data_IF_750001140610
#
_entry.id   IF_750001140610
#
_cell.length_a   1.000
_cell.length_b   1.000
_cell.length_c   1.000
_cell.angle_alpha   90.00
_cell.angle_beta   90.00
_cell.angle_gamma   90.00
#
_symmetry.space_group_name_H-M   'P 1'
#
loop_
_entity.id
_entity.type
_entity.pdbx_description
1 polymer ?
#
# COMPACT_ATOMS: atom_id res chain seq x y z
N UNK A 1 -9.05 0.56 -1.81
CA UNK A 1 -8.73 0.31 -2.77
C UNK A 1 -7.82 0.38 -4.36
N UNK A 2 -7.16 0.29 -4.96
CA UNK A 2 -6.41 0.89 -6.61
C UNK A 2 -7.53 0.34 -7.22
N UNK A 3 -8.41 -1.24 -7.30
CA UNK A 3 -9.35 -1.72 -8.03
C UNK A 3 -10.49 -0.67 -8.06
N UNK A 4 -11.20 0.16 -7.63
CA UNK A 4 -12.32 0.86 -7.57
C UNK A 4 -11.53 2.11 -9.02
N UNK A 5 -10.40 2.24 -9.07
CA UNK A 5 -10.21 3.36 -10.37
C UNK A 5 -9.59 3.13 -11.50
N UNK A 6 -10.36 3.88 -12.35
CA UNK A 6 -10.62 3.52 -13.91
C UNK A 6 -9.24 4.19 -14.57
N UNK A 7 -8.86 5.11 -13.66
CA UNK A 7 -7.53 6.18 -14.54
C UNK A 7 -6.38 6.48 -13.08
N UNK A 8 -5.28 6.57 -14.28
CA UNK A 8 -3.79 7.05 -13.00
C UNK A 8 -4.36 8.01 -12.38
N UNK A 9 -4.91 8.93 -12.73
CA UNK A 9 -4.95 10.49 -12.14
C UNK A 9 -6.13 10.58 -11.33
N UNK A 10 -7.31 9.81 -11.40
CA UNK A 10 -7.76 9.24 -10.22
C UNK A 10 -7.32 8.70 -8.92
N UNK A 11 -6.58 7.87 -9.20
CA UNK A 11 -5.84 7.26 -8.02
C UNK A 11 -4.69 8.25 -7.62
N UNK A 12 -4.27 8.56 -8.49
CA UNK A 12 -3.51 9.82 -7.67
C UNK A 12 -4.02 10.69 -7.07
N UNK A 13 -5.46 11.11 -7.51
CA UNK A 13 -5.54 12.68 -6.65
C UNK A 13 -6.45 11.11 -5.19
N UNK A 14 -7.11 10.86 -5.38
CA UNK A 14 -7.42 9.93 -3.77
C UNK A 14 -6.30 9.60 -3.02
N UNK A 15 -5.42 9.61 -3.54
CA UNK A 15 -4.33 9.31 -2.87
C UNK A 15 -3.76 10.61 -2.32
N UNK A 16 -4.07 11.55 -2.58
CA UNK A 16 -3.39 13.21 -2.29
C UNK A 16 -4.24 13.28 -1.38
N UNK A 17 -5.75 13.02 -1.77
CA UNK A 17 -6.63 13.68 -0.98
C UNK A 17 -7.60 13.50 0.33
N UNK A 18 -7.32 12.13 -0.13
CA UNK A 18 -8.30 10.68 1.39
C UNK A 18 -7.34 10.88 2.23
N UNK A 19 -8.01 10.95 3.09
CA UNK A 19 -7.54 10.78 4.69
C UNK A 19 -6.98 9.77 5.21
N UNK A 20 -7.13 9.06 4.65
CA UNK A 20 -7.23 7.31 5.28
C UNK A 20 -6.05 6.78 4.93
N UNK A 21 -5.75 6.90 3.60
CA UNK A 21 -4.29 6.97 2.70
C UNK A 21 -2.86 7.91 3.23
N UNK A 22 -3.28 8.31 4.32
CA UNK A 22 -2.01 9.12 4.56
C UNK A 22 -0.96 7.65 5.11
N UNK A 23 -1.04 6.37 5.56
CA UNK A 23 -0.31 5.63 5.63
C UNK A 23 0.58 5.66 4.49
N UNK A 24 -0.60 5.83 3.29
CA UNK A 24 0.12 4.68 2.29
C UNK A 24 0.89 5.80 1.68
N UNK A 25 0.70 7.51 1.76
CA UNK A 25 1.30 8.42 1.13
C UNK A 25 2.88 8.31 1.66
N UNK A 26 2.57 8.38 3.66
CA UNK A 26 3.88 7.91 4.30
C UNK A 26 5.27 7.31 3.50
N UNK A 27 4.13 6.12 3.35
CA UNK A 27 4.98 4.62 3.06
C UNK A 27 5.78 5.11 1.11
N UNK A 28 4.62 5.68 0.38
CA UNK A 28 5.27 6.49 -0.68
C UNK A 28 6.72 7.42 -1.10
N UNK A 29 6.45 8.16 0.18
CA UNK A 29 8.02 8.96 0.56
C UNK A 29 8.88 8.34 0.89
N UNK A 30 9.25 7.38 1.43
CA UNK A 30 9.86 6.23 1.34
C UNK A 30 10.86 5.66 -0.07
N UNK A 31 10.26 5.97 -0.96
CA UNK A 31 10.72 5.72 -2.51
C UNK A 31 11.00 6.94 -3.76
N UNK A 32 12.19 7.73 -3.06
CA UNK A 32 11.57 9.19 -3.19
C UNK A 32 11.90 9.40 -5.36
N UNK A 33 12.64 8.48 -5.63
CA UNK A 33 12.48 8.56 -7.41
C UNK A 33 11.63 7.69 -7.77
N UNK A 34 10.85 6.59 -7.20
CA UNK A 34 9.45 5.94 -7.81
C UNK A 34 8.49 6.74 -8.20
N UNK A 35 7.98 6.19 -9.20
CA UNK A 35 6.42 6.67 -9.13
C UNK A 35 5.00 5.80 -9.11
N UNK A 36 4.56 6.04 -8.74
CA UNK A 36 2.99 5.38 -7.94
C UNK A 36 2.76 5.10 -9.27
N UNK A 37 2.07 3.45 -9.24
CA UNK A 37 1.65 3.32 -10.61
C UNK A 37 0.15 2.26 -10.22
N UNK A 38 -0.64 2.73 -11.02
CA UNK A 38 -2.37 1.64 -10.43
C UNK A 38 -2.49 0.37 -10.96
N UNK A 39 -1.67 0.06 -11.99
CA UNK A 39 -1.40 -1.18 -12.08
C UNK A 39 -0.83 -2.37 -11.16
N UNK A 40 0.20 -1.74 -11.08
CA UNK A 40 1.23 -2.25 -9.88
C UNK A 40 0.58 -2.49 -8.25
N UNK A 41 -0.44 -1.13 -8.18
CA UNK A 41 -1.06 -1.55 -7.37
C UNK A 41 -2.47 -2.32 -7.17
N UNK A 42 -3.13 -2.09 -8.32
CA UNK A 42 -4.06 -3.12 -8.49
C UNK A 42 -3.87 -4.87 -8.67
N UNK A 43 -2.49 -4.98 -9.18
CA UNK A 43 -2.14 -6.45 -9.36
C UNK A 43 -1.58 -7.16 -7.41
N UNK A 44 -1.49 -6.23 -6.80
CA UNK A 44 -1.69 -6.56 -5.27
C UNK A 44 -3.18 -7.05 -4.84
N UNK A 45 -3.85 -6.91 -5.77
CA UNK A 45 -5.61 -7.03 -5.13
C UNK A 45 -6.23 -8.22 -5.96
N UNK A 46 -5.75 -8.65 -7.31
CA UNK A 46 -6.35 -9.64 -8.17
C UNK A 46 -5.50 -10.69 -8.16
N UNK A 47 -6.24 -11.94 -8.39
CA UNK A 47 -5.31 -13.41 -8.67
C UNK A 47 -5.48 -13.19 -10.42
N UNK A 48 -4.68 -14.65 -10.81
CA UNK A 48 -4.60 -15.08 -11.90
C UNK A 48 -6.14 -14.77 -12.30
N UNK A 49 -5.89 -14.56 -14.01
CA UNK A 49 -4.77 -14.69 -14.85
C UNK A 49 -4.72 -12.97 -14.58
N UNK A 50 -5.37 -11.90 -14.47
CA UNK A 50 -5.58 -10.74 -14.28
C UNK A 50 -4.64 -10.29 -13.76
N UNK A 51 -4.10 -10.58 -12.53
CA UNK A 51 -2.45 -9.98 -12.58
C UNK A 51 -1.15 -9.91 -13.09
N UNK A 52 -1.41 -11.31 -13.82
CA UNK A 52 -0.78 -11.05 -15.17
C UNK A 52 -0.55 -10.14 -16.09
N UNK A 53 -2.01 -10.18 -16.78
CA UNK A 53 -2.11 -8.94 -17.88
C UNK A 53 -1.40 -7.38 -17.09
N UNK A 54 -1.90 -6.96 -15.88
CA UNK A 54 -1.74 -6.12 -15.13
C UNK A 54 -0.41 -5.66 -14.99
N UNK A 55 0.64 -6.72 -14.71
CA UNK A 55 2.04 -7.04 -14.93
C UNK A 55 2.76 -6.72 -16.42
N UNK A 56 2.11 -6.95 -17.08
CA UNK A 56 2.63 -7.06 -18.43
C UNK A 56 3.41 -5.94 -19.33
N UNK A 57 3.35 -5.01 -18.50
CA UNK A 57 3.38 -3.63 -19.06
C UNK A 57 5.10 -3.76 -18.11
N UNK A 58 5.17 -4.23 -17.45
CA UNK A 58 6.77 -4.27 -16.84
C UNK A 58 7.58 -5.23 -16.64
N UNK A 59 8.88 -4.82 -16.16
CA UNK A 59 10.26 -5.96 -16.55
C UNK A 59 10.44 -6.09 -14.82
N UNK A 60 11.27 -6.87 -14.42
CA UNK A 60 11.64 -6.96 -13.03
C UNK A 60 10.94 -6.37 -12.08
N UNK A 61 9.42 -7.85 -12.36
CA UNK A 61 8.28 -6.97 -11.05
C UNK A 61 8.97 -7.89 -10.21
N UNK A 62 8.97 -7.49 -9.09
CA UNK A 62 8.81 -8.16 -7.72
C UNK A 62 7.81 -7.73 -6.53
N UNK A 63 6.88 -8.43 -5.81
CA UNK A 63 6.46 -8.21 -4.75
C UNK A 63 7.52 -8.02 -3.27
N UNK A 64 6.95 -7.03 -2.60
CA UNK A 64 7.50 -6.81 -0.85
C UNK A 64 6.59 -7.62 -0.07
N UNK A 65 6.60 -8.25 0.79
CA UNK A 65 5.27 -8.12 1.69
C UNK A 65 6.25 -8.14 2.98
N UNK A 66 5.40 -6.85 3.51
CA UNK A 66 6.20 -5.80 4.99
C UNK A 66 5.42 -7.38 6.11
N UNK A 67 4.27 -7.47 6.09
CA UNK A 67 4.23 -8.72 6.85
C UNK A 67 5.16 -9.44 7.27
N UNK A 68 5.41 -9.48 8.82
CA UNK A 68 6.36 -10.43 9.80
C UNK A 68 5.78 -11.35 10.11
N UNK A 69 6.25 -12.70 9.90
CA UNK A 69 6.15 -14.30 9.95
C UNK A 69 6.79 -14.29 11.34
N UNK A 70 6.18 -14.85 12.71
CA UNK A 70 6.99 -15.25 13.27
C UNK A 70 7.80 -16.58 13.11
N UNK A 71 8.59 -17.30 14.17
CA UNK A 71 9.37 -18.31 13.94
C UNK A 71 8.28 -19.85 13.46
N UNK A 72 6.58 -19.37 13.85
CA UNK A 72 5.80 -20.39 13.32
C UNK A 72 5.20 -19.92 11.98
N UNK A 73 5.33 -18.95 11.27
CA UNK A 73 4.39 -18.68 9.84
C UNK A 73 3.08 -17.80 10.34
N UNK A 74 3.46 -17.65 11.12
CA UNK A 74 1.85 -16.97 12.00
C UNK A 74 2.42 -15.58 11.49
N UNK A 75 1.02 -14.94 11.18
CA UNK A 75 1.26 -13.12 10.75
C UNK A 75 1.21 -12.62 11.66
N UNK A 76 2.29 -11.88 12.50
CA UNK A 76 2.43 -10.74 13.34
C UNK A 76 1.47 -9.53 12.76
N UNK A 77 0.61 -9.17 13.14
CA UNK A 77 0.15 -8.20 12.18
C UNK A 77 0.60 -7.22 13.21
N UNK A 78 0.59 -5.77 12.39
CA UNK A 78 1.18 -4.75 13.28
C UNK A 78 0.04 -4.13 14.17
N UNK A 79 0.40 -3.68 15.13
CA UNK A 79 -0.89 -3.61 16.46
C UNK A 79 -1.30 -2.35 15.74
N UNK A 80 -2.52 -1.91 16.08
CA UNK A 80 -3.42 -0.45 15.66
C UNK A 80 -1.90 0.65 16.26
N UNK A 81 -1.94 1.45 15.67
CA UNK A 81 -0.96 2.64 15.84
C UNK A 81 -1.23 3.57 14.55
N UNK A 82 -0.83 5.07 15.31
CA UNK A 82 -0.99 5.72 14.56
C UNK A 82 0.15 5.91 13.18
N UNK A 83 -0.46 6.24 11.63
CA UNK A 83 0.84 6.48 10.68
C UNK A 83 2.11 6.88 10.84
N UNK A 84 2.93 7.80 11.59
CA UNK A 84 3.99 8.33 11.76
C UNK A 84 4.48 7.03 12.43
N UNK A 85 3.98 5.99 13.44
CA UNK A 85 4.59 5.00 14.14
C UNK A 85 5.00 4.24 13.13
N UNK A 86 3.51 3.60 12.34
CA UNK A 86 3.75 2.69 11.23
C UNK A 86 4.43 2.88 10.20
N UNK A 87 5.02 4.03 9.56
CA UNK A 87 5.88 4.12 8.56
C UNK A 87 7.45 4.12 9.24
N UNK A 88 7.52 4.07 10.28
CA UNK A 88 8.89 4.03 10.87
C UNK A 88 9.31 2.24 11.29
N UNK A 89 8.22 1.12 11.43
CA UNK A 89 8.02 -0.02 11.33
C UNK A 89 8.05 -0.11 10.07
N UNK A 90 7.14 -0.07 8.75
CA UNK A 90 7.72 -0.29 7.51
C UNK A 90 8.85 -0.06 6.92
N UNK A 91 9.62 1.28 7.32
CA UNK A 91 10.86 1.61 7.13
C UNK A 91 12.11 0.69 7.42
N UNK A 92 11.66 0.14 8.48
CA UNK A 92 12.78 -0.71 9.27
C UNK A 92 12.55 -2.06 8.66
N UNK A 93 11.78 -2.46 8.05
CA UNK A 93 11.16 -3.92 7.71
C UNK A 93 11.65 -3.96 6.11
N UNK A 94 11.55 -2.85 5.23
CA UNK A 94 11.85 -2.30 4.30
C UNK A 94 13.14 -2.66 4.21
N UNK A 95 14.35 -2.12 5.03
CA UNK A 95 15.56 -2.20 5.72
C UNK A 95 16.21 -3.63 5.64
N UNK A 96 15.52 -4.82 6.63
CA UNK A 96 16.15 -5.41 6.94
C UNK A 96 15.70 -6.94 5.62
N UNK A 97 14.70 -6.24 4.13
CA UNK A 97 14.45 -6.66 3.62
C UNK A 97 15.19 -6.14 2.27
N UNK A 98 17.08 -5.86 2.56
CA UNK A 98 17.67 -5.32 1.28
C UNK A 98 16.92 -3.78 0.91
N UNK A 99 15.83 -3.17 1.19
CA UNK A 99 15.41 -2.12 0.86
C UNK A 99 15.85 -0.84 1.43
N UNK A 100 17.05 -0.87 2.11
CA UNK A 100 17.43 0.54 2.77
C UNK A 100 16.90 1.55 2.03
N UNK A 101 17.28 2.67 2.75
CA UNK A 101 17.24 4.41 1.98
C UNK A 101 17.87 4.51 0.61
N UNK A 102 19.17 4.18 0.78
CA UNK A 102 20.16 4.55 -0.19
C UNK A 102 19.74 3.75 -2.11
N UNK A 103 18.99 2.45 -1.15
CA UNK A 103 18.49 1.10 -2.10
C UNK A 103 17.07 1.91 -3.11
N UNK A 104 16.68 2.43 -2.10
CA UNK A 104 15.46 3.03 -2.56
C UNK A 104 15.45 4.30 -3.06
N UNK A 105 16.93 4.86 -2.72
CA UNK A 105 17.23 6.21 -3.78
C UNK A 105 17.38 5.74 -5.20
N UNK A 106 17.86 4.95 -5.01
CA UNK A 106 18.66 4.16 -6.22
C UNK A 106 17.66 3.92 -7.20
N UNK A 107 16.15 3.79 -7.05
CA UNK A 107 14.81 3.22 -7.73
C UNK A 107 14.46 3.95 -8.72
N UNK A 108 15.34 4.84 -9.43
CA UNK A 108 14.75 5.65 -9.89
C UNK A 108 13.72 5.12 -11.55
N UNK A 109 14.21 4.09 -11.63
CA UNK A 109 13.84 3.21 -13.28
C UNK A 109 12.50 2.85 -12.67
N UNK A 110 12.38 2.81 -11.15
CA UNK A 110 11.28 1.97 -10.97
C UNK A 110 10.02 2.51 -10.51
N UNK A 111 8.99 2.18 -10.91
CA UNK A 111 7.11 2.44 -10.67
C UNK A 111 7.11 1.39 -9.27
N UNK A 112 5.87 1.58 -8.89
CA UNK A 112 5.90 1.39 -7.28
C UNK A 112 4.04 1.41 -6.94
N UNK A 113 3.89 -0.15 -6.90
CA UNK A 113 2.37 -0.29 -6.71
C UNK A 113 2.55 -0.71 -5.06
N UNK A 114 1.47 0.48 -4.10
CA UNK A 114 1.24 0.25 -2.98
C UNK A 114 -0.13 -0.77 -2.71
N UNK A 115 -0.14 -1.80 -1.74
CA UNK A 115 -1.12 -2.00 -0.73
C UNK A 115 -1.00 -2.41 0.68
N UNK A 116 -0.84 -0.57 0.79
CA UNK A 116 -0.55 -0.01 2.41
C UNK A 116 -1.71 0.09 2.84
N UNK A 117 -2.22 -0.77 3.39
CA UNK A 117 -3.51 -0.65 3.99
C UNK A 117 -3.11 0.30 5.68
N UNK A 118 -3.68 1.09 6.37
CA UNK A 118 -3.66 1.21 7.77
C UNK A 118 -5.39 1.25 7.92
N UNK A 119 -6.32 0.28 7.47
CA UNK A 119 -7.61 -0.18 7.75
C UNK A 119 -7.86 -1.47 6.96
N UNK A 120 -8.35 -2.59 6.83
CA UNK A 120 -8.97 -3.50 5.93
C UNK A 120 -10.21 -3.23 5.55
N UNK A 121 -11.20 -2.80 6.54
CA UNK A 121 -12.71 -2.84 5.93
C UNK A 121 -13.19 -1.69 5.52
N UNK A 122 -12.95 -0.73 5.36
CA UNK A 122 -13.08 0.62 4.63
C UNK A 122 -13.27 0.22 3.27
N UNK A 123 -12.23 -0.90 2.63
CA UNK A 123 -11.88 -0.96 1.37
C UNK A 123 -12.24 -1.94 0.40
N UNK A 124 -13.17 -2.92 1.29
CA UNK A 124 -13.67 -4.15 0.41
C UNK A 124 -14.92 -3.48 0.01
N UNK A 125 -15.52 -2.29 0.24
CA UNK A 125 -16.73 -1.85 0.01
C UNK A 125 -16.77 -0.17 -0.59
N UNK A 126 -18.22 0.17 -0.78
CA UNK A 126 -18.18 1.60 -1.57
C UNK A 126 -19.26 2.20 -0.22
N UNK A 127 -18.99 1.59 0.66
CA UNK A 127 -19.71 2.54 2.11
C UNK A 127 -18.45 3.07 2.62
N UNK A 128 -17.81 1.71 2.91
CA UNK A 128 -16.02 1.87 3.68
C UNK A 128 -15.43 3.08 3.03
N UNK A 129 -15.28 3.14 1.67
CA UNK A 129 -15.09 4.49 0.84
C UNK A 129 -15.69 5.81 0.82
N UNK A 130 -16.53 6.08 0.94
CA UNK A 130 -17.84 7.17 1.08
C UNK A 130 -17.05 7.29 2.96
N UNK A 131 -17.22 6.50 3.75
CA UNK A 131 -16.65 7.47 4.70
C UNK A 131 -15.30 7.56 5.60
N UNK A 132 -14.45 7.29 4.62
CA UNK A 132 -13.02 7.41 4.26
C UNK A 132 -13.11 9.16 3.82
N UNK A 133 -13.98 9.38 2.96
CA UNK A 133 -14.23 10.96 2.39
C UNK A 133 -14.69 11.97 3.24
N UNK A 134 -15.74 11.58 4.14
CA UNK A 134 -16.35 12.54 4.82
C UNK A 134 -15.82 12.42 6.11
N UNK A 135 -14.96 11.69 6.96
CA UNK A 135 -14.46 11.97 8.08
C UNK A 135 -12.83 12.53 8.25
N UNK A 136 -12.48 12.83 9.67
CA UNK A 136 -11.09 12.93 9.61
C UNK A 136 -10.80 11.77 10.70
N UNK A 137 -9.40 11.05 10.13
CA UNK A 137 -9.08 9.54 10.68
C UNK A 137 -8.13 10.30 11.60
N UNK A 138 -7.59 9.66 12.80
CA UNK A 138 -8.85 8.27 13.00
C UNK A 138 -9.93 8.32 13.47
N UNK A 139 -10.98 7.84 13.40
CA UNK A 139 -12.49 8.15 13.69
C UNK A 139 -13.22 6.40 13.80
N UNK A 140 -14.26 6.60 15.18
CA UNK A 140 -14.67 5.49 15.61
C UNK A 140 -16.33 5.33 15.63
N UNK A 141 -17.01 4.83 14.86
CA UNK A 141 -18.54 5.14 14.80
C UNK A 141 -18.88 3.36 15.10
N UNK A 142 -20.22 3.46 15.29
CA UNK A 142 -20.66 2.14 14.89
C UNK A 142 -20.31 1.37 13.66
N UNK A 143 -19.84 0.08 14.33
CA UNK A 143 -19.81 -0.78 13.44
C UNK A 143 -18.59 -0.48 12.72
N UNK A 144 -17.84 0.63 13.03
CA UNK A 144 -16.93 1.35 11.58
C UNK A 144 -15.22 1.38 12.77
N UNK A 145 -14.49 0.90 12.73
CA UNK A 145 -12.98 0.59 12.76
C UNK A 145 -12.27 1.22 11.68
N UNK A 146 -11.91 2.90 11.43
CA UNK A 146 -10.85 3.35 10.67
C UNK A 146 -9.31 2.66 10.95
N UNK A 147 -8.72 1.92 11.88
CA UNK A 147 -7.62 0.95 11.88
C UNK A 147 -7.79 -0.04 12.44
N UNK A 148 -8.00 -1.30 11.79
CA UNK A 148 -7.83 -2.64 12.08
C UNK A 148 -6.60 -3.02 11.60
N UNK A 149 -6.00 -3.71 12.39
CA UNK A 149 -4.69 -4.85 12.34
C UNK A 149 -3.98 -4.68 10.46
N UNK A 150 -2.75 -3.94 10.57
CA UNK A 150 -2.34 -3.76 9.24
C UNK A 150 -2.07 -5.23 8.62
N UNK A 151 -2.41 -6.03 8.82
CA UNK A 151 -2.71 -7.49 7.84
C UNK A 151 -2.45 -7.72 6.44
N UNK A 152 -2.32 -6.97 5.55
CA UNK A 152 -2.28 -6.70 4.75
C UNK A 152 -1.08 -5.37 3.88
N UNK A 153 0.31 -5.24 3.99
CA UNK A 153 1.41 -4.37 4.02
C UNK A 153 1.84 -4.96 2.65
N UNK A 154 2.08 -4.73 1.46
CA UNK A 154 2.78 -5.10 0.54
C UNK A 154 3.15 -3.90 -0.26
N UNK A 155 4.38 -3.93 -1.27
CA UNK A 155 4.79 -3.07 -2.44
C UNK A 155 4.87 -3.85 -3.25
N UNK A 156 4.45 -3.66 -4.28
CA UNK A 156 4.53 -4.13 -5.69
C UNK A 156 5.28 -3.08 -6.79
N UNK A 157 6.87 -4.30 -7.39
CA UNK A 157 7.70 -3.19 -7.68
C UNK A 157 7.70 -3.13 -9.76
N UNK A 158 7.98 -2.59 -10.46
CA UNK A 158 8.36 -3.00 -11.31
C UNK A 158 9.06 -1.78 -12.66
N UNK A 159 9.84 -2.07 -13.18
CA UNK A 159 10.64 -1.12 -14.34
C UNK A 159 9.33 -1.14 -15.64
N UNK A 160 9.01 0.09 -15.92
CA UNK A 160 7.93 0.47 -17.24
C UNK A 160 8.99 -0.51 -18.15
N UNK A 161 8.38 -0.97 -19.50
CA UNK A 161 8.80 -1.46 -20.34
C UNK A 161 9.07 -0.34 -21.38
#
# INVERSE_FOLDING_TARGET
MPVLFNSQQAYLNDLNSNKALKLTRLVAKLFPNSKINLNLSKSLYVSLPQKTYLLNGFTSTKAIDLNFFNSEGNYTYYERMAPSKAVKLIDQRLTELGYDQDKRNSMSNYDIGLDIVGYADSYDDQRGFNLANQYRYPVTLPDFRDMRDYGACSIQLGIPK
#
